data_IF_566607293912
#
_entry.id   IF_566607293912
#
_cell.length_a   1.000
_cell.length_b   1.000
_cell.length_c   1.000
_cell.angle_alpha   90.00
_cell.angle_beta   90.00
_cell.angle_gamma   90.00
#
_symmetry.space_group_name_H-M   'P 1'
#
loop_
_entity.id
_entity.type
_entity.pdbx_description
1 polymer ?
#
# COMPACT_ATOMS: atom_id res chain seq x y z
N UNK A 1 -4.23 -15.72 -13.69
CA UNK A 1 -3.82 -14.61 -14.14
C UNK A 1 -3.02 -14.82 -12.62
N UNK A 2 -1.56 -14.68 -12.68
CA UNK A 2 -0.72 -13.87 -11.93
C UNK A 2 -0.19 -12.49 -11.93
N UNK A 3 -0.61 -12.15 -11.16
CA UNK A 3 -0.46 -10.14 -11.35
C UNK A 3 1.46 -10.08 -11.04
N UNK A 4 2.27 -9.46 -12.38
CA UNK A 4 3.39 -9.24 -12.38
C UNK A 4 3.54 -8.24 -11.67
N UNK A 5 4.64 -7.62 -10.55
CA UNK A 5 5.34 -6.78 -9.46
C UNK A 5 4.72 -5.86 -10.18
N UNK A 6 5.14 -5.42 -11.48
CA UNK A 6 4.41 -3.96 -11.72
C UNK A 6 2.69 -3.63 -11.46
N UNK A 7 2.01 -5.05 -11.77
CA UNK A 7 0.45 -4.87 -11.67
C UNK A 7 0.32 -4.29 -10.26
N UNK A 8 1.13 -5.54 -9.31
CA UNK A 8 0.60 -5.37 -7.71
C UNK A 8 0.97 -3.76 -6.89
N UNK A 9 2.51 -3.58 -7.77
CA UNK A 9 2.28 -2.08 -7.17
C UNK A 9 1.54 -0.95 -7.97
N UNK A 10 1.09 -0.83 -9.28
CA UNK A 10 -0.16 -0.48 -9.43
C UNK A 10 -1.26 -0.62 -8.59
N UNK A 11 -1.49 -1.46 -8.41
CA UNK A 11 -2.91 -1.94 -7.56
C UNK A 11 -2.78 -1.48 -5.81
N UNK A 12 -1.54 -1.57 -5.79
CA UNK A 12 -1.40 -1.20 -4.04
C UNK A 12 -1.52 0.55 -4.03
N UNK A 13 -0.70 1.44 -5.21
CA UNK A 13 -0.65 2.75 -5.61
C UNK A 13 -2.46 3.44 -5.46
N UNK A 14 -2.85 2.44 -6.38
CA UNK A 14 -4.93 3.07 -6.38
C UNK A 14 -5.35 2.69 -5.34
N UNK A 15 -5.64 1.21 -4.59
CA UNK A 15 -5.97 1.79 -3.93
C UNK A 15 -5.74 2.62 -2.63
N UNK A 16 -4.23 3.00 -2.11
CA UNK A 16 -4.06 4.15 -1.12
C UNK A 16 -4.68 5.62 -1.43
N UNK A 17 -4.19 5.48 -2.97
CA UNK A 17 -4.99 7.04 -3.51
C UNK A 17 -6.52 7.18 -3.24
N UNK A 18 -6.87 6.19 -3.74
CA UNK A 18 -8.48 6.24 -3.68
C UNK A 18 -8.55 6.31 -2.04
N UNK A 19 -8.51 5.21 -1.23
CA UNK A 19 -9.11 5.58 0.22
C UNK A 19 -8.46 6.99 0.93
N UNK A 20 -7.26 7.88 0.23
CA UNK A 20 -6.64 9.34 0.50
C UNK A 20 -8.26 10.07 0.01
N UNK A 21 -8.00 9.93 -1.29
CA UNK A 21 -9.41 10.99 -1.96
C UNK A 21 -11.12 10.84 -1.51
N UNK A 22 -11.47 9.46 -1.17
CA UNK A 22 -12.59 9.57 -0.80
C UNK A 22 -12.79 9.31 0.69
N UNK A 23 -11.48 9.52 2.02
CA UNK A 23 -11.26 9.25 3.19
C UNK A 23 -11.99 8.41 3.41
N UNK A 24 -12.23 7.07 2.78
CA UNK A 24 -12.95 6.06 3.62
C UNK A 24 -11.63 4.88 3.17
N UNK A 25 -12.20 3.62 4.09
CA UNK A 25 -11.50 2.81 3.67
C UNK A 25 -12.14 1.30 4.00
N UNK A 26 -12.42 0.24 3.14
CA UNK A 26 -13.25 -1.01 3.28
C UNK A 26 -12.09 -1.80 3.84
N UNK A 27 -12.74 -2.90 4.81
CA UNK A 27 -11.67 -4.30 5.35
C UNK A 27 -11.06 -4.88 4.30
N UNK A 28 -12.07 -5.02 3.32
CA UNK A 28 -11.25 -5.70 1.84
C UNK A 28 -10.30 -5.79 1.79
N UNK A 29 -9.76 -4.02 1.14
CA UNK A 29 -8.79 -3.10 0.58
C UNK A 29 -7.33 -3.21 2.18
N UNK A 30 -8.07 -2.78 3.02
CA UNK A 30 -6.65 -3.50 3.86
C UNK A 30 -5.99 -4.51 3.81
N UNK A 31 -7.09 -5.59 3.82
CA UNK A 31 -6.64 -7.16 3.50
C UNK A 31 -6.12 -7.37 2.58
N UNK A 32 -6.48 -7.27 1.34
CA UNK A 32 -5.66 -6.49 0.02
C UNK A 32 -4.42 -5.90 -0.03
N UNK A 33 -4.02 -4.67 0.22
CA UNK A 33 -2.84 -4.07 0.80
C UNK A 33 -2.47 -4.95 2.08
N UNK A 34 -2.67 -5.70 2.57
CA UNK A 34 -1.57 -6.97 2.99
C UNK A 34 -0.97 -7.55 2.18
N UNK A 35 -1.92 -8.39 1.51
CA UNK A 35 -1.13 -9.44 0.41
C UNK A 35 -0.67 -8.76 -0.58
N UNK A 36 -0.78 -7.63 -0.65
CA UNK A 36 -0.03 -7.14 -1.92
C UNK A 36 1.65 -7.01 -1.59
N UNK A 37 1.48 -6.43 0.03
CA UNK A 37 2.95 -6.27 0.31
C UNK A 37 3.55 -7.35 0.66
N UNK A 38 2.95 -8.24 1.16
CA UNK A 38 3.62 -9.50 1.33
C UNK A 38 4.38 -10.51 0.17
N UNK A 39 3.53 -10.22 -1.33
CA UNK A 39 3.70 -10.77 -2.26
C UNK A 39 4.76 -9.94 -2.72
N UNK A 40 4.69 -8.77 -2.75
CA UNK A 40 5.95 -7.73 -3.09
C UNK A 40 7.72 -7.50 -2.70
N UNK A 41 7.36 -8.31 -1.26
CA UNK A 41 8.46 -8.64 -0.38
C UNK A 41 8.77 -10.11 -0.47
N UNK A 42 7.97 -10.90 -0.57
CA UNK A 42 8.78 -12.21 -0.95
C UNK A 42 8.79 -12.37 -2.92
N UNK A 43 8.95 -11.10 -3.67
CA UNK A 43 9.61 -11.63 -4.95
C UNK A 43 10.59 -10.22 -4.64
N UNK A 44 11.73 -10.71 -5.33
CA UNK A 44 12.88 -9.70 -5.41
C UNK A 44 13.03 -9.58 -6.94
N UNK A 45 12.40 -8.75 -6.96
CA UNK A 45 12.15 -8.18 -8.60
C UNK A 45 11.68 -6.58 -8.07
N UNK A 46 11.91 -6.02 -6.92
CA UNK A 46 11.72 -5.02 -6.30
C UNK A 46 13.34 -4.54 -6.24
N UNK A 47 14.34 -3.57 -7.03
CA UNK A 47 15.88 -3.27 -6.81
C UNK A 47 15.67 -1.75 -6.30
N UNK A 48 14.61 -1.01 -5.47
CA UNK A 48 14.20 0.29 -4.82
C UNK A 48 14.14 0.25 -3.59
N UNK A 49 15.68 0.23 -3.01
CA UNK A 49 15.58 0.56 -1.84
C UNK A 49 14.98 1.13 -0.90
N UNK A 50 14.78 2.37 -1.50
CA UNK A 50 13.55 3.28 -0.56
C UNK A 50 12.53 2.66 -0.60
N UNK A 51 11.77 2.01 -1.18
CA UNK A 51 10.64 1.26 -1.49
C UNK A 51 10.47 0.12 -0.71
N UNK A 52 11.22 -0.83 -0.99
CA UNK A 52 11.74 -1.78 -0.11
C UNK A 52 11.81 -1.60 1.67
N UNK A 53 11.93 -0.48 2.22
CA UNK A 53 12.06 -0.16 3.75
C UNK A 53 10.49 0.22 4.46
N UNK A 54 10.30 0.80 3.02
CA UNK A 54 8.32 1.28 2.95
C UNK A 54 7.54 0.50 3.15
N UNK A 55 7.73 -0.40 2.39
CA UNK A 55 6.83 -1.68 2.22
C UNK A 55 6.16 -2.03 3.72
N UNK A 56 7.35 -2.86 4.80
CA UNK A 56 6.73 -3.28 6.16
C UNK A 56 5.85 -1.85 6.75
N UNK A 57 6.13 -0.53 6.39
CA UNK A 57 5.14 0.47 6.76
C UNK A 57 3.51 0.23 6.24
N UNK A 58 3.31 0.16 5.33
CA UNK A 58 2.94 0.27 4.33
C UNK A 58 1.60 -1.68 4.55
N UNK A 59 2.54 -2.65 5.20
CA UNK A 59 1.61 -3.33 5.71
C UNK A 59 0.93 -3.65 6.68
N UNK A 60 1.63 -2.69 7.80
CA UNK A 60 1.28 -2.29 9.27
C UNK A 60 0.52 -1.45 9.22
N UNK A 61 -0.06 -0.50 8.09
CA UNK A 61 -1.22 0.57 8.32
C UNK A 61 -2.01 -0.53 7.56
N UNK A 62 -2.02 -1.44 6.74
CA UNK A 62 -3.56 -2.08 6.25
C UNK A 62 -3.91 -3.08 7.70
N UNK A 63 -2.96 -4.06 8.51
CA UNK A 63 -2.92 -4.60 9.54
C UNK A 63 -3.65 -3.98 10.70
N UNK A 64 -3.04 -2.59 10.96
CA UNK A 64 -4.66 -1.68 11.70
C UNK A 64 -5.64 -1.27 10.99
N UNK A 65 -5.54 -1.09 9.65
CA UNK A 65 -6.96 -0.49 9.09
C UNK A 65 -8.05 -1.92 9.18
N UNK A 66 -7.66 -3.04 9.02
CA UNK A 66 -8.43 -3.90 9.51
C UNK A 66 -9.09 -4.05 10.79
N UNK A 67 -8.73 -3.64 12.21
CA UNK A 67 -8.98 -3.49 13.56
C UNK A 67 -9.77 -2.18 13.63
N UNK A 68 -9.65 -0.95 12.82
CA UNK A 68 -9.70 0.58 12.93
C UNK A 68 -10.98 0.81 13.38
N UNK A 69 -11.59 1.11 14.54
CA UNK A 69 -12.84 1.56 14.65
C UNK A 69 -13.57 2.84 13.64
N UNK A 70 -12.88 3.76 13.61
CA UNK A 70 -12.84 4.37 12.51
C UNK A 70 -11.90 4.95 11.48
N UNK A 71 -12.54 4.46 10.18
CA UNK A 71 -11.57 5.00 8.60
C UNK A 71 -11.04 5.54 8.56
N UNK A 72 -12.19 6.32 8.51
CA UNK A 72 -11.76 7.87 8.36
C UNK A 72 -10.62 8.46 9.13
N UNK A 73 -10.54 8.33 10.28
CA UNK A 73 -9.87 9.01 11.59
C UNK A 73 -8.42 7.87 11.14
N UNK A 74 -8.20 6.69 10.83
CA UNK A 74 -6.93 5.98 10.66
C UNK A 74 -6.17 6.89 9.14
N UNK A 75 -7.63 6.75 8.03
CA UNK A 75 -7.05 7.18 6.86
C UNK A 75 -6.15 8.82 7.30
N UNK A 76 -6.61 9.82 7.74
CA UNK A 76 -6.23 11.31 8.09
C UNK A 76 -5.25 11.10 9.06
N UNK A 77 -5.35 10.06 10.04
CA UNK A 77 -3.86 10.22 10.91
C UNK A 77 -2.46 9.89 9.87
N UNK A 78 -2.80 8.95 9.07
CA UNK A 78 -1.89 8.55 8.05
C UNK A 78 -1.19 9.06 6.99
N UNK A 79 -2.50 10.46 6.68
CA UNK A 79 -2.81 10.81 5.11
C UNK A 79 -1.23 11.09 4.89
N UNK A 80 -0.55 11.33 5.65
CA UNK A 80 1.12 11.85 5.35
C UNK A 80 1.70 11.25 4.90
N UNK A 81 1.88 9.73 5.72
CA UNK A 81 2.51 8.81 5.14
C UNK A 81 1.86 7.88 4.17
N UNK A 82 1.02 8.14 4.07
CA UNK A 82 0.05 7.61 2.63
C UNK A 82 0.57 8.12 1.36
N UNK A 83 1.05 9.54 1.12
CA UNK A 83 1.05 10.21 0.56
C UNK A 83 2.78 9.77 -0.13
N UNK A 84 3.97 9.57 0.78
CA UNK A 84 4.84 9.52 1.07
C UNK A 84 5.18 8.11 0.43
N UNK A 85 4.13 7.02 0.78
CA UNK A 85 4.13 5.70 -0.17
C UNK A 85 3.48 5.56 -1.46
N UNK A 86 2.56 6.24 -1.97
CA UNK A 86 2.27 6.40 -3.36
C UNK A 86 3.23 7.61 -4.51
N UNK A 87 4.22 7.98 -3.52
CA UNK A 87 5.26 8.87 -4.25
C UNK A 87 6.10 7.79 -4.38
N UNK A 88 6.39 7.01 -3.44
CA UNK A 88 7.64 5.81 -3.72
C UNK A 88 7.32 5.24 -4.56
N UNK A 89 5.99 4.72 -5.05
CA UNK A 89 5.97 3.20 -5.97
C UNK A 89 5.81 3.68 -7.08
N UNK A 90 5.12 4.98 -7.13
CA UNK A 90 5.13 6.18 -8.66
C UNK A 90 6.71 6.21 -9.20
N UNK A 91 7.63 6.24 -8.04
CA UNK A 91 8.91 6.86 -8.80
C UNK A 91 9.61 5.42 -9.15
N UNK A 92 9.26 4.26 -8.43
CA UNK A 92 9.61 2.75 -8.71
C UNK A 92 9.55 2.36 -10.21
N UNK A 93 10.66 2.00 -10.59
CA UNK A 93 10.79 0.97 -11.87
C UNK A 93 11.04 -0.33 -11.42
N UNK A 94 10.06 -0.85 -12.70
CA UNK A 94 10.29 -2.46 -12.22
C UNK A 94 11.17 -3.14 -13.36
N UNK A 95 11.56 -3.56 -12.84
CA UNK A 95 13.00 -4.29 -14.15
C UNK A 95 12.23 -5.35 -14.68
#
# INVERSE_FOLDING_TARGET
>A
MTLTTHNQLQLLHDILTEQTEDCCGEISEYQQIKRLVQALIANDRISDEQLLQLLPEIYNYGRQGEIAQNDEEHILSNKSNINTWVNAIQQTSVE
#
